data_IF_965592410951
#
_entry.id   IF_965592410951
#
_cell.length_a   1.000
_cell.length_b   1.000
_cell.length_c   1.000
_cell.angle_alpha   90.00
_cell.angle_beta   90.00
_cell.angle_gamma   90.00
#
_symmetry.space_group_name_H-M   'P 1'
#
loop_
_entity.id
_entity.type
_entity.pdbx_description
1 polymer ?
#
# COMPACT_ATOMS: atom_id res chain seq x y z
N UNK A 1 22.66 -0.31 -52.74
CA UNK A 1 23.15 -1.45 -51.31
C UNK A 1 22.05 -1.34 -50.21
N UNK A 2 21.34 -3.12 -50.38
CA UNK A 2 20.08 -3.66 -49.83
C UNK A 2 20.88 -4.15 -48.44
N UNK A 3 20.68 -3.39 -47.33
CA UNK A 3 21.14 -4.02 -46.40
C UNK A 3 20.26 -4.87 -45.51
N UNK A 4 20.26 -6.02 -45.61
CA UNK A 4 19.07 -7.02 -44.64
C UNK A 4 19.82 -6.92 -43.26
N UNK A 5 18.87 -6.71 -42.11
CA UNK A 5 18.65 -6.63 -41.01
C UNK A 5 18.64 -7.82 -40.43
N UNK A 6 18.97 -8.65 -40.03
CA UNK A 6 18.86 -10.12 -39.29
C UNK A 6 18.71 -9.30 -37.70
N UNK A 7 17.33 -9.69 -37.30
CA UNK A 7 16.88 -9.42 -35.72
C UNK A 7 17.43 -11.01 -35.77
N UNK A 8 18.22 -10.96 -34.31
CA UNK A 8 18.77 -12.09 -33.86
C UNK A 8 17.95 -12.07 -31.99
N UNK A 9 17.01 -12.84 -32.37
CA UNK A 9 16.74 -12.83 -30.82
C UNK A 9 17.48 -14.12 -30.00
N UNK A 10 18.23 -13.16 -28.83
CA UNK A 10 18.93 -13.45 -28.03
C UNK A 10 17.50 -14.07 -26.54
N UNK A 11 18.03 -15.52 -26.54
CA UNK A 11 17.46 -16.49 -25.42
C UNK A 11 18.41 -16.29 -24.67
N UNK A 12 17.90 -15.23 -22.96
CA UNK A 12 18.70 -15.90 -21.66
C UNK A 12 18.67 -17.09 -21.47
N UNK A 13 19.07 -18.15 -21.26
CA UNK A 13 18.90 -19.33 -20.62
C UNK A 13 19.77 -18.73 -19.17
N UNK A 14 19.31 -18.82 -18.18
CA UNK A 14 19.39 -18.54 -16.77
C UNK A 14 19.34 -19.50 -15.95
N UNK A 15 20.93 -20.18 -15.91
CA UNK A 15 21.57 -21.04 -15.55
C UNK A 15 21.50 -20.93 -13.76
N UNK A 16 20.41 -22.09 -13.11
CA UNK A 16 19.81 -21.98 -11.45
C UNK A 16 21.40 -22.24 -10.84
N UNK A 17 22.22 -21.47 -10.23
CA UNK A 17 23.07 -22.32 -9.35
C UNK A 17 22.24 -22.93 -8.43
N UNK A 18 22.34 -24.31 -7.85
CA UNK A 18 21.95 -24.92 -6.33
C UNK A 18 22.58 -24.74 -5.42
N UNK A 19 22.44 -23.82 -4.51
CA UNK A 19 22.61 -24.40 -3.18
C UNK A 19 22.39 -24.88 -1.89
N UNK A 20 23.05 -25.69 -2.31
CA UNK A 20 22.39 -27.08 -1.30
C UNK A 20 23.47 -26.34 0.27
N UNK A 21 22.31 -25.73 0.98
CA UNK A 21 22.89 -25.63 2.27
C UNK A 21 22.81 -27.17 3.54
N UNK A 22 23.45 -28.13 3.78
CA UNK A 22 23.29 -28.67 4.68
C UNK A 22 23.05 -28.52 6.20
N UNK A 23 22.02 -28.34 6.40
CA UNK A 23 21.51 -28.46 8.24
C UNK A 23 21.61 -29.61 8.80
N UNK A 24 22.43 -29.92 9.47
CA UNK A 24 21.87 -30.98 10.54
C UNK A 24 21.24 -30.93 11.25
N UNK A 25 19.72 -31.57 11.86
CA UNK A 25 18.93 -32.01 12.32
C UNK A 25 19.03 -32.87 12.79
N UNK A 26 18.10 -33.01 14.28
CA UNK A 26 18.43 -33.93 15.29
C UNK A 26 17.30 -34.72 15.08
N UNK A 27 17.31 -36.31 15.71
CA UNK A 27 16.00 -37.37 14.68
C UNK A 27 15.23 -37.27 16.09
N UNK A 28 14.02 -36.66 15.45
CA UNK A 28 12.74 -35.68 15.99
C UNK A 28 12.26 -37.22 15.43
N UNK A 29 10.78 -37.10 15.59
CA UNK A 29 9.78 -38.46 15.04
C UNK A 29 9.37 -37.67 14.02
N UNK A 30 8.90 -38.65 13.09
CA UNK A 30 9.16 -37.95 11.63
C UNK A 30 7.61 -38.42 11.39
N UNK A 31 6.58 -36.92 11.49
CA UNK A 31 5.70 -37.05 11.10
C UNK A 31 5.82 -36.46 9.83
N UNK A 32 5.45 -37.58 8.60
CA UNK A 32 5.37 -37.48 6.89
C UNK A 32 4.39 -36.12 7.14
N UNK A 33 4.71 -35.01 6.59
CA UNK A 33 4.30 -34.38 5.67
C UNK A 33 3.00 -34.80 4.62
N UNK A 34 1.44 -34.80 5.32
CA UNK A 34 1.03 -35.47 4.17
C UNK A 34 0.78 -34.72 2.87
N UNK A 35 1.78 -33.83 2.54
CA UNK A 35 1.23 -33.17 1.07
C UNK A 35 1.18 -34.01 0.20
N UNK A 36 0.22 -33.56 -0.51
CA UNK A 36 -0.44 -34.34 -2.00
C UNK A 36 0.74 -33.73 -2.92
N UNK A 37 1.24 -32.69 -2.84
CA UNK A 37 1.87 -31.81 -3.62
C UNK A 37 3.11 -31.80 -3.69
N UNK A 38 3.84 -31.79 -4.64
CA UNK A 38 5.73 -31.45 -3.86
C UNK A 38 6.06 -30.47 -4.82
N UNK A 39 6.51 -29.31 -4.83
CA UNK A 39 7.04 -28.32 -5.25
C UNK A 39 8.27 -28.77 -5.82
N UNK A 40 9.10 -29.21 -7.04
CA UNK A 40 10.16 -29.67 -7.50
C UNK A 40 10.81 -28.64 -8.16
N UNK A 41 10.52 -27.19 -8.78
CA UNK A 41 11.64 -26.03 -9.31
C UNK A 41 10.71 -25.24 -8.62
N UNK A 42 11.98 -23.81 -8.92
CA UNK A 42 11.13 -22.50 -8.92
C UNK A 42 11.23 -22.03 -7.63
N UNK A 43 11.55 -22.59 -6.67
CA UNK A 43 11.43 -21.84 -5.31
C UNK A 43 12.25 -20.86 -5.12
N UNK A 44 13.34 -20.45 -6.07
CA UNK A 44 14.00 -19.41 -5.87
C UNK A 44 13.92 -18.79 -7.59
N UNK A 45 13.59 -17.27 -7.28
CA UNK A 45 13.34 -16.36 -8.89
C UNK A 45 14.60 -15.47 -8.88
N UNK A 46 15.75 -15.46 -8.08
CA UNK A 46 17.22 -15.25 -7.95
C UNK A 46 17.05 -13.44 -8.08
N UNK A 47 18.15 -12.56 -8.51
CA UNK A 47 17.82 -11.09 -8.66
C UNK A 47 17.06 -10.95 -9.72
N UNK A 48 16.38 -9.97 -9.84
CA UNK A 48 15.38 -9.50 -10.74
C UNK A 48 15.16 -8.03 -10.81
N UNK A 49 14.97 -7.44 -11.60
CA UNK A 49 14.48 -5.93 -11.60
C UNK A 49 13.07 -5.65 -11.10
N UNK A 50 12.63 -4.95 -10.36
CA UNK A 50 11.07 -4.44 -10.29
C UNK A 50 10.58 -4.66 -11.59
N UNK A 51 9.10 -5.55 -11.56
CA UNK A 51 8.32 -5.53 -12.83
C UNK A 51 7.05 -6.21 -12.46
N UNK A 52 6.09 -5.43 -13.03
CA UNK A 52 4.68 -5.68 -12.65
C UNK A 52 4.05 -7.11 -12.94
N UNK A 53 5.18 -7.63 -14.22
CA UNK A 53 5.23 -9.28 -14.64
C UNK A 53 6.18 -10.50 -14.36
N UNK A 54 6.43 -10.54 -13.36
CA UNK A 54 7.36 -11.41 -13.31
C UNK A 54 7.09 -12.83 -12.85
N UNK A 55 7.56 -13.62 -14.12
CA UNK A 55 6.55 -14.72 -14.45
C UNK A 55 7.94 -15.82 -13.77
N UNK A 56 7.68 -16.42 -12.41
CA UNK A 56 8.41 -17.97 -11.62
C UNK A 56 8.17 -18.92 -12.45
N UNK A 57 8.23 -19.75 -13.47
CA UNK A 57 8.12 -21.19 -13.57
C UNK A 57 8.13 -21.79 -12.03
N UNK A 58 7.36 -22.66 -11.69
CA UNK A 58 7.23 -23.85 -10.84
C UNK A 58 7.00 -24.99 -11.72
N UNK A 59 7.56 -26.33 -10.94
CA UNK A 59 6.32 -27.64 -11.02
C UNK A 59 6.14 -28.20 -10.26
N UNK A 60 5.11 -28.38 -10.32
CA UNK A 60 4.35 -29.32 -9.23
C UNK A 60 4.10 -30.67 -9.31
N UNK A 61 4.90 -31.66 -8.58
CA UNK A 61 4.43 -33.24 -8.72
C UNK A 61 3.43 -33.70 -7.51
N UNK A 62 2.53 -34.47 -8.18
CA UNK A 62 1.61 -35.32 -7.30
C UNK A 62 2.68 -36.42 -6.63
N UNK A 63 1.97 -36.46 -6.08
CA UNK A 63 2.97 -37.45 -4.79
C UNK A 63 1.82 -38.54 -3.99
N UNK A 64 0.72 -38.54 -4.61
CA UNK A 64 -0.82 -39.68 -4.46
C UNK A 64 -0.65 -40.43 -5.81
N UNK A 65 -1.45 -41.44 -5.63
CA UNK A 65 -1.72 -42.56 -5.96
C UNK A 65 -2.61 -42.63 -7.26
N UNK A 66 -3.52 -41.46 -6.56
CA UNK A 66 -4.58 -40.79 -6.94
C UNK A 66 -4.34 -39.47 -8.26
N UNK A 67 -5.37 -38.95 -9.06
CA UNK A 67 -5.14 -37.92 -9.63
C UNK A 67 -5.43 -36.31 -8.67
N UNK A 68 -5.10 -35.85 -8.84
CA UNK A 68 -5.32 -34.39 -8.31
C UNK A 68 -5.76 -33.51 -9.06
N UNK A 69 -6.97 -32.77 -9.06
CA UNK A 69 -7.55 -31.55 -9.41
C UNK A 69 -7.12 -30.73 -8.32
N UNK A 70 -7.10 -29.55 -9.37
CA UNK A 70 -6.13 -28.21 -8.98
C UNK A 70 -7.31 -27.28 -9.82
N UNK A 71 -8.13 -26.79 -8.64
CA UNK A 71 -9.45 -26.14 -8.56
C UNK A 71 -9.15 -24.04 -8.35
N UNK A 72 -7.73 -24.36 -8.18
CA UNK A 72 -7.49 -22.69 -7.95
C UNK A 72 -5.95 -22.21 -7.05
N UNK A 73 -5.39 -21.49 -6.45
CA UNK A 73 -4.51 -20.83 -5.77
C UNK A 73 -4.65 -20.17 -4.47
N UNK A 74 -4.70 -20.28 -3.52
CA UNK A 74 -4.52 -19.13 -2.47
C UNK A 74 -3.09 -18.30 -2.54
N UNK A 75 -3.36 -17.20 -2.34
CA UNK A 75 -1.97 -16.22 -2.43
C UNK A 75 -1.98 -15.60 -1.23
N UNK A 76 -0.46 -15.45 -0.81
CA UNK A 76 0.24 -14.56 0.48
C UNK A 76 -0.05 -12.90 0.16
N UNK A 77 -0.10 -12.29 -1.14
CA UNK A 77 -0.46 -11.26 -1.62
C UNK A 77 -0.95 -11.22 -2.72
N UNK A 78 -2.11 -9.92 -2.45
CA UNK A 78 -3.07 -9.57 -4.04
C UNK A 78 -1.97 -9.39 -5.15
N UNK A 79 -0.43 -9.23 -5.03
CA UNK A 79 0.43 -9.01 -6.20
C UNK A 79 0.55 -10.62 -6.80
N UNK A 80 0.23 -11.17 -6.54
CA UNK A 80 0.25 -12.90 -7.22
C UNK A 80 -0.91 -13.47 -7.52
N UNK A 81 -0.53 -13.94 -9.16
CA UNK A 81 -1.02 -14.84 -9.77
C UNK A 81 -0.52 -16.50 -10.28
N UNK A 82 -1.44 -17.02 -10.91
CA UNK A 82 -0.89 -18.65 -11.16
C UNK A 82 -1.77 -18.70 -12.71
N UNK A 83 -0.58 -19.56 -13.51
CA UNK A 83 -1.36 -19.86 -14.90
C UNK A 83 -0.98 -20.88 -14.84
N UNK A 84 -1.29 -22.01 -15.49
CA UNK A 84 -3.55 -22.07 -15.33
C UNK A 84 -3.54 -22.40 -13.78
N UNK A 85 -4.65 -21.74 -14.13
CA UNK A 85 -5.77 -21.68 -12.80
C UNK A 85 -6.55 -22.89 -12.46
N UNK A 86 -6.31 -23.62 -13.28
CA UNK A 86 -7.00 -25.02 -12.71
C UNK A 86 -6.43 -26.29 -13.68
N UNK A 87 -5.72 -27.08 -13.02
CA UNK A 87 -5.39 -28.60 -13.69
C UNK A 87 -5.32 -29.14 -12.81
N UNK A 88 -5.40 -30.52 -13.93
CA UNK A 88 -5.01 -32.28 -13.51
C UNK A 88 -3.99 -32.75 -13.62
N UNK A 89 -3.43 -32.85 -12.27
CA UNK A 89 -2.16 -33.90 -12.33
C UNK A 89 -2.00 -35.41 -12.15
N UNK A 90 -2.08 -36.15 -12.85
CA UNK A 90 -2.09 -37.26 -12.68
C UNK A 90 -1.52 -38.33 -11.46
N UNK A 91 -0.82 -39.59 -11.20
CA UNK A 91 -0.39 -40.22 -10.14
C UNK A 91 1.11 -40.05 -10.64
N UNK A 92 2.03 -39.45 -9.60
CA UNK A 92 3.29 -39.61 -10.44
C UNK A 92 3.75 -38.51 -11.47
N UNK A 93 2.59 -37.62 -12.08
CA UNK A 93 2.75 -36.89 -13.19
C UNK A 93 3.45 -35.33 -12.60
N UNK A 94 4.23 -34.95 -13.10
CA UNK A 94 4.58 -33.34 -12.74
C UNK A 94 4.04 -32.36 -13.93
N UNK A 95 3.40 -31.42 -13.27
CA UNK A 95 3.16 -30.32 -14.14
C UNK A 95 3.51 -28.65 -13.69
N UNK A 96 4.01 -28.05 -15.45
CA UNK A 96 4.63 -26.72 -15.01
C UNK A 96 3.35 -25.56 -14.38
N UNK A 97 3.40 -24.31 -14.10
CA UNK A 97 2.65 -23.56 -14.36
C UNK A 97 3.82 -22.01 -13.72
N UNK A 98 2.97 -21.25 -14.17
CA UNK A 98 4.01 -20.29 -14.03
C UNK A 98 3.32 -18.66 -12.82
N UNK A 99 4.15 -18.65 -11.76
CA UNK A 99 3.51 -17.91 -11.25
C UNK A 99 3.69 -16.09 -11.56
N UNK A 100 2.88 -15.52 -12.00
CA UNK A 100 3.60 -14.03 -12.02
C UNK A 100 2.83 -12.99 -11.09
N UNK A 101 4.11 -12.08 -10.76
CA UNK A 101 4.31 -11.64 -9.85
C UNK A 101 4.77 -10.18 -10.06
N UNK A 102 3.52 -9.35 -9.70
CA UNK A 102 3.53 -7.95 -9.43
C UNK A 102 4.45 -6.96 -8.15
N UNK A 103 6.10 -6.94 -8.56
CA UNK A 103 7.28 -6.26 -8.02
C UNK A 103 7.00 -5.05 -7.74
N UNK A 104 6.26 -4.33 -8.57
CA UNK A 104 6.27 -2.95 -8.44
C UNK A 104 5.04 -2.35 -7.47
N UNK A 105 4.19 -2.96 -6.94
CA UNK A 105 3.37 -3.41 -5.82
C UNK A 105 3.95 -2.76 -4.35
N UNK A 106 4.91 -3.44 -3.96
CA UNK A 106 5.51 -3.42 -2.59
C UNK A 106 5.72 -2.09 -2.02
N UNK A 107 5.34 -1.30 -1.17
CA UNK A 107 5.39 -1.25 -0.41
C UNK A 107 6.15 -0.79 0.83
N UNK A 108 7.32 -1.82 0.53
CA UNK A 108 8.89 -1.88 1.69
C UNK A 108 9.61 -0.67 1.57
N UNK A 109 9.36 0.03 3.20
CA UNK A 109 10.20 1.33 3.09
C UNK A 109 11.43 0.21 3.27
N UNK A 110 12.38 0.36 2.35
CA UNK A 110 14.00 -0.18 2.53
C UNK A 110 14.44 0.82 1.84
N UNK A 111 14.45 2.18 2.32
CA UNK A 111 15.54 2.88 2.41
C UNK A 111 17.16 2.16 2.31
N UNK A 112 17.93 2.43 1.45
CA UNK A 112 19.29 1.74 1.44
C UNK A 112 19.43 0.50 1.01
N UNK A 113 18.39 -0.05 1.15
CA UNK A 113 18.46 -1.78 0.83
C UNK A 113 18.32 -2.10 -0.69
N UNK A 114 19.15 -2.37 -1.38
CA UNK A 114 18.94 -3.18 -2.94
C UNK A 114 20.58 -3.84 -2.85
N UNK A 115 19.78 -5.40 -3.82
CA UNK A 115 18.58 -5.67 -3.47
C UNK A 115 17.76 -6.09 -2.45
N UNK A 116 16.25 -5.56 -2.75
CA UNK A 116 15.62 -5.77 -1.79
C UNK A 116 14.90 -7.37 -1.65
N UNK A 117 15.11 -8.40 -0.45
CA UNK A 117 14.70 -9.46 -0.24
C UNK A 117 12.81 -9.86 -0.36
N UNK A 118 12.29 -10.40 -1.26
CA UNK A 118 11.06 -10.71 -1.84
C UNK A 118 10.65 -11.92 -1.22
N UNK A 119 9.38 -12.42 -0.97
CA UNK A 119 8.98 -13.83 -0.54
C UNK A 119 7.41 -13.96 -0.89
N UNK A 120 7.22 -14.48 -2.16
CA UNK A 120 5.74 -14.96 -2.36
C UNK A 120 5.30 -16.53 -1.74
N UNK A 121 4.17 -16.58 -1.24
CA UNK A 121 3.71 -17.95 -0.94
C UNK A 121 2.14 -17.94 -2.07
N UNK A 122 2.36 -19.22 -2.22
CA UNK A 122 1.16 -19.83 -2.82
C UNK A 122 0.71 -21.04 -2.37
N UNK A 123 -0.61 -21.41 -2.50
CA UNK A 123 -1.29 -23.04 -2.06
C UNK A 123 -2.65 -23.53 -3.50
N UNK A 124 -2.03 -24.58 -3.59
CA UNK A 124 -2.70 -25.20 -4.56
C UNK A 124 -3.96 -25.32 -3.64
N UNK A 125 -5.41 -24.98 -4.43
CA UNK A 125 -7.15 -25.45 -3.87
C UNK A 125 -7.05 -27.03 -4.58
N UNK A 126 -7.04 -28.20 -4.27
CA UNK A 126 -7.64 -28.96 -4.14
C UNK A 126 -8.80 -30.05 -4.19
N UNK A 127 -9.69 -30.44 -5.45
CA UNK A 127 -10.64 -31.09 -4.80
C UNK A 127 -10.63 -32.30 -3.84
N UNK A 128 -11.82 -32.43 -3.13
CA UNK A 128 -11.69 -34.06 -2.17
C UNK A 128 -10.48 -33.73 -1.46
N UNK A 129 -9.75 -33.07 -1.50
CA UNK A 129 -8.71 -32.83 0.35
C UNK A 129 -9.08 -31.76 0.42
N UNK A 130 -9.55 -31.51 2.15
CA UNK A 130 -9.56 -30.34 2.66
C UNK A 130 -8.60 -29.12 2.71
N UNK A 131 -8.70 -28.48 3.27
CA UNK A 131 -7.77 -27.49 3.21
C UNK A 131 -6.66 -27.44 4.29
N UNK A 132 -6.11 -28.12 4.94
CA UNK A 132 -5.13 -29.02 5.52
C UNK A 132 -4.12 -30.00 4.19
N UNK A 133 -4.86 -30.22 2.96
CA UNK A 133 -3.98 -31.11 2.25
C UNK A 133 -2.90 -30.65 1.74
N UNK A 134 -2.72 -29.07 1.49
CA UNK A 134 -1.80 -28.46 0.49
C UNK A 134 -1.33 -27.38 1.26
N UNK A 135 0.20 -27.79 1.24
CA UNK A 135 1.64 -26.79 1.71
C UNK A 135 1.56 -25.72 1.36
N UNK A 136 1.78 -24.54 1.85
CA UNK A 136 2.10 -23.25 0.93
C UNK A 136 3.53 -23.79 0.58
N UNK A 137 3.70 -23.25 -0.76
CA UNK A 137 4.74 -23.36 -1.53
C UNK A 137 5.38 -21.80 -1.50
N UNK A 138 6.39 -21.41 -1.01
CA UNK A 138 7.36 -20.14 -1.08
C UNK A 138 8.49 -20.30 -1.98
N UNK A 139 8.43 -18.98 -2.88
CA UNK A 139 9.43 -18.48 -3.66
C UNK A 139 9.42 -17.50 -3.16
N UNK A 140 11.41 -17.65 -3.26
CA UNK A 140 12.09 -16.10 -2.87
C UNK A 140 13.16 -16.02 -3.42
N UNK A 141 13.83 -14.71 -3.63
CA UNK A 141 14.53 -13.64 -4.68
C UNK A 141 14.73 -12.55 -3.92
N UNK A 142 15.06 -11.70 -4.79
CA UNK A 142 16.00 -10.55 -4.13
C UNK A 142 15.14 -9.61 -5.77
N UNK A 143 15.13 -8.23 -5.03
CA UNK A 143 14.29 -7.25 -6.43
C UNK A 143 15.32 -5.99 -6.35
N UNK A 144 15.60 -5.57 -7.52
CA UNK A 144 16.65 -4.61 -7.61
C UNK A 144 15.75 -3.70 -8.26
N UNK A 145 15.71 -2.24 -7.56
CA UNK A 145 14.82 -0.81 -8.07
C UNK A 145 15.79 -0.06 -9.32
N UNK A 146 15.40 0.45 -10.04
CA UNK A 146 15.60 0.90 -11.44
C UNK A 146 15.52 2.17 -10.79
N UNK A 147 15.30 2.77 -10.44
CA UNK A 147 15.35 3.87 -9.21
C UNK A 147 14.91 4.05 -8.37
N UNK A 148 14.64 4.98 -7.29
CA UNK A 148 14.66 4.83 -5.82
C UNK A 148 13.87 6.80 -6.04
N UNK A 149 12.69 6.64 -5.28
CA UNK A 149 12.37 8.15 -5.36
C UNK A 149 12.30 8.58 -3.71
N UNK A 150 12.75 9.86 -3.31
CA UNK A 150 12.44 10.70 -2.26
C UNK A 150 12.22 12.33 -2.17
N UNK A 151 11.15 12.70 -1.46
CA UNK A 151 10.00 12.02 -0.60
C UNK A 151 9.14 10.91 -1.43
N UNK A 152 8.49 9.92 -1.09
CA UNK A 152 7.67 8.42 -1.58
C UNK A 152 6.09 9.18 -1.37
N UNK A 153 6.21 10.02 -0.09
CA UNK A 153 4.61 10.83 -0.09
C UNK A 153 5.12 12.74 0.03
N UNK A 154 4.87 13.48 -0.57
CA UNK A 154 4.46 14.94 -0.68
C UNK A 154 3.85 15.34 0.61
N UNK A 155 3.73 16.96 1.25
CA UNK A 155 2.62 17.53 1.38
C UNK A 155 2.80 18.73 1.39
N UNK A 156 1.95 19.31 0.19
CA UNK A 156 1.72 20.83 -0.20
C UNK A 156 1.10 21.58 0.56
N UNK A 157 2.46 22.06 1.87
CA UNK A 157 1.58 23.50 2.80
C UNK A 157 0.63 24.73 1.56
N UNK A 158 0.15 25.14 2.42
CA UNK A 158 -1.10 26.49 1.86
C UNK A 158 0.23 27.33 1.54
N UNK A 159 1.64 27.90 2.28
CA UNK A 159 2.55 28.34 2.13
C UNK A 159 3.42 28.11 0.59
N UNK A 160 3.52 26.88 0.33
CA UNK A 160 3.92 26.56 -0.66
C UNK A 160 3.18 26.99 -2.17
N UNK A 161 1.83 26.56 -2.04
CA UNK A 161 0.69 27.28 -2.75
C UNK A 161 0.97 28.65 -3.26
N UNK A 162 1.02 29.20 -1.87
CA UNK A 162 0.26 30.91 -2.11
C UNK A 162 1.83 31.11 -2.41
N UNK A 163 3.02 30.93 -2.31
CA UNK A 163 4.06 31.62 -2.68
C UNK A 163 4.61 30.68 -3.91
N UNK A 164 4.02 30.27 -4.25
CA UNK A 164 4.46 28.86 -5.67
C UNK A 164 5.84 28.31 -5.82
N UNK A 165 6.13 28.14 -4.40
CA UNK A 165 6.91 27.39 -3.93
C UNK A 165 7.05 25.92 -4.68
N UNK A 166 7.86 25.67 -5.57
CA UNK A 166 8.19 24.33 -5.82
C UNK A 166 8.49 23.45 -4.71
N UNK A 167 7.75 22.06 -4.33
CA UNK A 167 7.99 21.09 -3.81
C UNK A 167 9.32 20.35 -4.71
N UNK A 168 9.95 19.62 -4.19
CA UNK A 168 11.19 19.05 -5.32
C UNK A 168 11.08 17.47 -4.37
N UNK A 169 10.64 16.83 -5.27
CA UNK A 169 10.99 15.02 -5.48
C UNK A 169 12.61 14.63 -6.24
N UNK A 170 13.61 13.79 -4.95
CA UNK A 170 14.80 13.60 -5.92
C UNK A 170 14.35 12.35 -6.19
N UNK A 171 14.50 11.76 -7.68
CA UNK A 171 14.31 10.38 -8.57
C UNK A 171 15.84 10.11 -8.51
N UNK A 172 16.64 8.99 -7.61
CA UNK A 172 17.87 8.88 -8.23
C UNK A 172 17.54 7.01 -8.82
N UNK A 173 17.96 7.48 -9.90
CA UNK A 173 18.49 6.16 -10.66
C UNK A 173 19.64 5.54 -10.93
N UNK A 174 19.82 4.22 -10.53
CA UNK A 174 20.74 3.39 -10.51
C UNK A 174 21.27 3.04 -11.87
N UNK A 175 20.33 3.32 -13.46
CA UNK A 175 20.90 3.13 -14.74
C UNK A 175 20.26 3.85 -15.15
N UNK A 176 21.19 4.48 -16.20
CA UNK A 176 21.02 5.29 -17.48
C UNK A 176 19.38 5.74 -17.85
N UNK A 177 18.83 6.44 -17.45
CA UNK A 177 17.69 6.22 -17.67
C UNK A 177 17.28 7.05 -19.37
N UNK A 178 16.68 6.72 -20.52
CA UNK A 178 16.47 7.57 -21.66
C UNK A 178 15.35 8.09 -21.54
N UNK A 179 14.13 7.51 -20.68
CA UNK A 179 12.95 8.65 -20.88
C UNK A 179 12.30 8.81 -18.89
N UNK A 180 11.92 9.85 -18.69
CA UNK A 180 11.24 9.95 -17.55
C UNK A 180 10.12 11.01 -17.50
N UNK A 181 8.75 9.57 -17.74
CA UNK A 181 7.28 10.39 -17.85
C UNK A 181 6.73 10.30 -16.83
N UNK A 182 5.92 11.63 -16.81
CA UNK A 182 5.36 11.76 -15.69
C UNK A 182 3.77 11.87 -15.78
N UNK A 183 2.65 10.94 -15.08
CA UNK A 183 1.33 11.17 -15.31
C UNK A 183 0.88 11.47 -14.06
N UNK A 184 -0.11 12.71 -14.12
CA UNK A 184 -0.95 13.37 -12.95
C UNK A 184 -1.99 14.32 -13.03
N UNK A 185 -2.59 14.91 -12.17
CA UNK A 185 -3.67 15.88 -12.42
C UNK A 185 -3.57 16.74 -12.88
N UNK A 186 -3.53 17.13 -14.22
CA UNK A 186 -3.05 18.64 -14.32
C UNK A 186 -3.84 19.65 -13.90
N UNK A 187 -5.07 19.64 -13.21
CA UNK A 187 -6.08 20.83 -12.81
C UNK A 187 -5.83 20.82 -11.76
N UNK A 188 -4.77 20.06 -10.70
CA UNK A 188 -3.84 20.34 -9.21
C UNK A 188 -2.85 20.87 -9.60
N UNK A 189 -1.75 20.25 -10.37
CA UNK A 189 -0.53 20.64 -10.11
C UNK A 189 0.12 20.94 -11.78
N UNK A 190 0.77 21.78 -11.50
CA UNK A 190 2.46 21.34 -12.57
C UNK A 190 3.17 20.66 -12.00
N UNK A 191 3.68 19.71 -13.07
CA UNK A 191 4.88 18.79 -12.69
C UNK A 191 5.79 18.94 -13.72
N UNK A 192 6.92 19.56 -13.23
CA UNK A 192 8.06 19.28 -14.41
C UNK A 192 9.13 18.51 -13.51
N UNK A 193 10.13 17.53 -14.74
CA UNK A 193 11.09 16.95 -14.27
C UNK A 193 12.66 17.06 -15.23
N UNK A 194 13.32 17.68 -14.10
CA UNK A 194 14.83 18.35 -14.92
C UNK A 194 16.27 17.21 -14.54
N UNK A 195 16.82 16.99 -15.30
CA UNK A 195 17.96 16.11 -14.61
C UNK A 195 18.73 17.07 -14.40
N UNK A 196 19.50 16.65 -12.95
CA UNK A 196 20.14 17.14 -12.10
C UNK A 196 21.62 17.78 -12.87
N UNK A 197 22.29 18.80 -12.73
CA UNK A 197 23.45 19.18 -13.59
C UNK A 197 24.69 18.89 -12.55
N UNK A 198 24.24 18.89 -11.38
CA UNK A 198 25.30 18.58 -10.71
C UNK A 198 26.00 17.67 -9.87
N UNK A 199 24.87 16.20 -10.15
CA UNK A 199 25.34 14.75 -9.51
C UNK A 199 25.11 14.02 -11.04
N UNK A 200 25.91 12.69 -10.10
CA UNK A 200 26.28 11.83 -11.34
C UNK A 200 25.34 11.23 -12.35
N UNK A 201 25.34 11.66 -13.81
CA UNK A 201 24.53 11.20 -14.16
C UNK A 201 22.80 10.75 -14.20
N UNK A 202 22.43 10.66 -13.62
CA UNK A 202 21.34 9.53 -13.04
C UNK A 202 20.13 10.03 -11.97
N UNK A 203 20.49 11.33 -11.39
CA UNK A 203 19.31 12.25 -10.83
C UNK A 203 18.62 13.03 -11.41
N UNK A 204 17.00 12.98 -10.91
CA UNK A 204 16.03 14.18 -11.59
C UNK A 204 15.63 14.64 -10.16
N UNK A 205 15.82 16.28 -10.73
CA UNK A 205 14.75 16.96 -9.78
C UNK A 205 13.48 16.77 -10.22
N UNK A 206 12.42 16.50 -9.89
CA UNK A 206 11.18 16.46 -9.83
C UNK A 206 10.02 17.73 -9.44
N UNK A 207 9.87 18.87 -9.57
CA UNK A 207 9.26 19.96 -9.23
C UNK A 207 7.61 19.56 -9.29
N UNK A 208 7.38 20.21 -8.15
CA UNK A 208 5.28 20.09 -7.77
C UNK A 208 5.35 21.63 -7.62
N UNK A 209 4.08 21.85 -8.56
CA UNK A 209 3.83 23.27 -8.04
C UNK A 209 2.25 23.12 -8.06
N UNK A 210 1.68 23.56 -7.24
CA UNK A 210 0.40 23.09 -6.87
C UNK A 210 -0.29 24.46 -8.02
N UNK A 211 -1.31 24.71 -8.42
CA UNK A 211 -1.72 25.20 -9.56
C UNK A 211 -3.07 26.04 -8.68
N UNK A 212 -3.55 25.58 -7.59
CA UNK A 212 -4.96 26.23 -6.86
C UNK A 212 -4.90 26.04 -5.32
N UNK A 213 -4.93 26.79 -4.75
CA UNK A 213 -5.41 26.04 -3.32
C UNK A 213 -6.73 25.61 -3.58
N UNK A 214 -6.78 24.24 -2.82
CA UNK A 214 -7.87 23.43 -3.05
C UNK A 214 -8.62 23.81 -1.57
N UNK A 215 -10.18 24.08 -1.56
CA UNK A 215 -10.81 24.27 -0.81
C UNK A 215 -10.90 23.20 0.50
N UNK A 216 -10.74 21.95 0.03
CA UNK A 216 -10.86 21.08 0.75
C UNK A 216 -9.45 19.77 0.80
N UNK A 217 -8.51 19.28 2.00
CA UNK A 217 -7.90 18.55 1.55
C UNK A 217 -8.00 17.21 0.46
N UNK A 218 -7.51 17.49 -0.93
CA UNK A 218 -7.15 16.44 -1.88
C UNK A 218 -5.80 15.90 -1.75
N UNK A 219 -5.74 14.52 -2.76
CA UNK A 219 -4.92 14.10 -3.01
C UNK A 219 -4.72 13.88 -4.38
N UNK A 220 -3.39 13.53 -5.24
CA UNK A 220 -3.32 13.08 -6.37
C UNK A 220 -2.42 12.04 -6.15
N UNK A 221 -1.94 11.05 -7.34
CA UNK A 221 -1.34 9.96 -7.52
C UNK A 221 -0.50 10.71 -8.64
N UNK A 222 0.99 11.02 -8.31
CA UNK A 222 1.69 10.79 -9.31
C UNK A 222 2.65 9.52 -9.60
N UNK A 223 2.39 9.13 -11.07
CA UNK A 223 2.77 8.32 -11.36
C UNK A 223 3.96 9.08 -12.44
N UNK A 224 5.00 8.20 -11.96
CA UNK A 224 6.62 8.39 -12.62
C UNK A 224 7.12 7.19 -13.07
N UNK A 225 7.31 6.97 -14.66
CA UNK A 225 7.68 5.70 -15.28
C UNK A 225 8.46 6.16 -15.66
N UNK A 226 9.83 5.44 -15.84
CA UNK A 226 10.74 5.65 -16.44
C UNK A 226 11.65 4.06 -17.11
N UNK A 227 12.39 4.57 -18.26
CA UNK A 227 12.73 4.07 -19.16
C UNK A 227 14.33 3.71 -19.52
N UNK A 228 15.02 2.77 -19.30
CA UNK A 228 16.16 2.75 -19.48
C UNK A 228 16.86 2.72 -20.92
N UNK A 229 18.01 2.82 -21.13
CA UNK A 229 18.80 2.15 -22.33
C UNK A 229 18.39 0.41 -23.13
N UNK A 230 18.30 -0.29 -22.22
CA UNK A 230 17.40 -1.47 -22.90
C UNK A 230 15.90 -1.55 -22.69
N UNK A 231 15.42 -0.35 -22.70
CA UNK A 231 14.01 -0.08 -23.11
C UNK A 231 13.19 -1.26 -22.02
N UNK A 232 13.77 -1.34 -20.62
CA UNK A 232 13.48 -2.13 -19.77
C UNK A 232 12.28 -0.60 -18.95
N UNK A 233 11.21 -1.01 -17.98
CA UNK A 233 10.53 -0.16 -17.62
C UNK A 233 10.06 -0.66 -16.26
N UNK A 234 10.06 0.62 -15.75
CA UNK A 234 9.82 0.79 -14.13
C UNK A 234 8.88 1.98 -13.85
N UNK A 235 7.45 1.90 -13.05
CA UNK A 235 6.83 3.02 -12.97
C UNK A 235 6.80 2.64 -11.12
N UNK A 236 6.69 3.64 -10.94
CA UNK A 236 6.51 4.05 -9.81
C UNK A 236 5.77 5.42 -9.17
N UNK A 237 4.78 5.14 -8.26
CA UNK A 237 3.97 5.96 -7.57
C UNK A 237 4.47 6.82 -6.23
N UNK A 238 3.60 8.28 -6.53
CA UNK A 238 3.94 9.42 -5.76
C UNK A 238 2.78 9.72 -5.11
N UNK A 239 2.21 9.44 -3.95
CA UNK A 239 1.28 10.63 -3.25
C UNK A 239 1.46 11.89 -3.09
N UNK A 240 0.92 12.82 -3.98
CA UNK A 240 0.89 14.16 -3.42
C UNK A 240 -0.39 14.47 -2.62
N UNK A 241 0.00 14.79 -1.34
CA UNK A 241 -1.18 15.44 -0.44
C UNK A 241 -1.25 16.78 -1.48
N UNK A 242 -2.34 17.50 -1.43
CA UNK A 242 -2.14 19.46 -1.05
C UNK A 242 -3.30 19.29 0.14
N UNK A 243 -2.55 19.84 1.18
CA UNK A 243 -3.47 19.79 1.87
C UNK A 243 -4.14 21.58 1.97
N UNK A 244 -5.54 21.70 2.04
CA UNK A 244 -6.17 22.59 2.02
C UNK A 244 -5.70 23.62 3.38
N UNK A 245 -6.44 24.81 3.06
CA UNK A 245 -5.96 25.77 4.22
C UNK A 245 -6.08 25.03 5.78
N UNK A 246 -5.42 25.11 6.13
CA UNK A 246 -5.49 25.00 7.63
C UNK A 246 -5.86 26.14 8.88
N UNK A 247 -5.50 27.24 7.88
CA UNK A 247 -5.67 28.48 8.61
C UNK A 247 -6.91 28.69 8.42
N UNK A 248 -7.69 28.06 7.50
CA UNK A 248 -9.12 28.90 7.35
C UNK A 248 -10.43 27.93 7.55
N UNK A 249 -10.25 27.03 8.39
CA UNK A 249 -11.45 26.14 9.44
C UNK A 249 -11.62 27.09 10.24
N UNK A 250 -12.94 27.70 9.87
CA UNK A 250 -13.18 28.85 10.67
C UNK A 250 -13.27 27.89 12.02
N UNK A 251 -13.45 27.23 12.62
CA UNK A 251 -13.62 26.53 13.88
C UNK A 251 -12.83 25.05 13.52
N UNK A 252 -12.10 24.70 14.66
CA UNK A 252 -11.33 23.51 14.73
C UNK A 252 -11.54 23.03 16.00
N UNK A 253 -11.57 21.50 15.91
CA UNK A 253 -11.73 20.13 16.74
C UNK A 253 -10.50 19.80 17.15
N UNK A 254 -10.47 19.53 18.67
CA UNK A 254 -9.86 18.50 19.50
C UNK A 254 -10.28 17.56 20.35
N UNK A 255 -9.77 16.68 20.65
CA UNK A 255 -8.61 15.85 19.41
C UNK A 255 -9.49 15.61 18.48
N UNK A 256 -8.17 15.71 17.12
CA UNK A 256 -8.73 15.29 15.90
C UNK A 256 -9.29 13.96 15.14
N UNK A 257 -8.77 13.23 16.19
CA UNK A 257 -10.10 12.08 15.98
C UNK A 257 -9.98 11.16 17.55
N UNK A 258 -11.17 10.81 18.12
CA UNK A 258 -10.97 9.43 19.40
C UNK A 258 -10.77 8.25 18.70
N UNK A 259 -9.78 7.74 19.73
CA UNK A 259 -8.89 6.59 19.26
C UNK A 259 -9.07 5.99 20.61
N UNK A 260 -10.17 4.90 21.19
CA UNK A 260 -9.96 4.67 22.73
C UNK A 260 -9.09 3.16 22.97
N UNK A 261 -8.94 2.72 21.30
CA UNK A 261 -8.31 1.40 21.12
C UNK A 261 -8.70 0.63 21.73
N UNK A 262 -8.02 -0.76 22.50
CA UNK A 262 -8.73 -1.72 22.78
C UNK A 262 -9.45 -1.65 24.23
N UNK A 263 -10.87 -1.86 24.39
CA UNK A 263 -11.48 -1.58 25.34
C UNK A 263 -12.74 -3.01 25.83
N UNK A 264 -12.85 -3.55 26.80
CA UNK A 264 -13.43 -4.50 27.62
C UNK A 264 -14.99 -4.18 27.33
N UNK A 265 -15.58 -5.40 26.72
CA UNK A 265 -16.70 -5.30 26.88
C UNK A 265 -17.97 -4.92 28.35
N UNK A 266 -18.51 -4.23 28.03
CA UNK A 266 -19.28 -3.42 29.68
C UNK A 266 -18.76 -2.00 29.98
N UNK A 267 -17.60 -2.00 29.05
CA UNK A 267 -16.55 -0.71 30.16
C UNK A 267 -17.52 0.98 29.18
N UNK A 268 -17.71 1.68 29.78
CA UNK A 268 -17.43 3.43 29.30
C UNK A 268 -16.75 3.81 28.96
N UNK A 269 -16.26 4.35 27.87
CA UNK A 269 -15.58 5.17 27.12
C UNK A 269 -15.86 6.43 27.19
N UNK A 270 -15.12 7.58 27.75
CA UNK A 270 -15.09 8.70 27.81
C UNK A 270 -14.26 9.86 26.76
N UNK A 271 -14.33 10.88 26.22
CA UNK A 271 -13.28 11.43 25.94
C UNK A 271 -14.35 13.29 25.67
N UNK A 272 -13.33 13.99 25.88
CA UNK A 272 -13.74 15.48 25.66
C UNK A 272 -13.56 15.87 24.30
N UNK A 273 -14.46 16.51 23.87
CA UNK A 273 -13.91 17.06 22.57
C UNK A 273 -14.40 18.82 22.96
N UNK A 274 -13.01 19.32 22.23
CA UNK A 274 -13.48 21.08 22.47
C UNK A 274 -13.60 21.45 20.95
N UNK A 275 -14.56 22.02 20.51
CA UNK A 275 -14.38 22.90 19.13
C UNK A 275 -13.99 24.69 19.26
N UNK A 276 -12.83 25.26 18.80
CA UNK A 276 -12.83 26.50 18.92
C UNK A 276 -12.50 27.30 17.70
N UNK A 277 -12.33 28.57 17.70
CA UNK A 277 -12.44 30.08 16.36
C UNK A 277 -11.01 29.85 16.45
N UNK A 278 -9.34 29.20 15.85
CA UNK A 278 -8.29 29.67 15.78
C UNK A 278 -8.19 31.51 15.49
N UNK A 279 -8.92 31.86 14.87
CA UNK A 279 -8.93 33.66 14.24
C UNK A 279 -9.80 34.46 15.36
N UNK A 280 -10.59 33.94 16.52
CA UNK A 280 -10.94 34.09 17.96
C UNK A 280 -12.26 34.91 17.24
N UNK A 281 -13.19 34.51 16.15
CA UNK A 281 -14.52 34.66 15.80
C UNK A 281 -15.43 34.10 16.56
N UNK A 282 -16.47 34.47 16.65
CA UNK A 282 -17.73 33.45 17.69
C UNK A 282 -18.52 32.57 16.35
N UNK A 283 -18.75 31.63 16.85
CA UNK A 283 -19.52 30.67 16.11
C UNK A 283 -20.74 29.71 17.17
N UNK A 284 -21.70 29.23 16.56
CA UNK A 284 -22.71 28.08 16.98
C UNK A 284 -22.60 26.93 16.56
N UNK A 285 -23.07 26.07 17.70
CA UNK A 285 -23.39 24.42 16.59
C UNK A 285 -24.45 24.62 16.56
N UNK A 286 -25.02 24.08 15.24
CA UNK A 286 -26.07 23.88 14.95
C UNK A 286 -26.73 22.71 15.18
N UNK A 287 -25.95 21.95 15.17
CA UNK A 287 -26.61 20.35 15.09
C UNK A 287 -24.99 19.66 15.30
N UNK A 288 -25.29 18.47 16.00
CA UNK A 288 -24.32 17.35 16.60
C UNK A 288 -25.07 16.13 16.36
N UNK A 289 -24.36 15.62 15.22
CA UNK A 289 -24.79 13.78 14.76
C UNK A 289 -24.26 12.69 14.96
N UNK A 290 -23.68 11.52 15.04
CA UNK A 290 -23.24 10.49 15.49
C UNK A 290 -23.90 9.40 14.41
N UNK A 291 -22.74 9.36 13.88
CA UNK A 291 -23.26 7.82 12.94
C UNK A 291 -22.70 6.01 13.69
N UNK A 292 -22.73 6.10 15.15
CA UNK A 292 -22.58 5.56 15.82
C UNK A 292 -23.79 5.53 16.65
N UNK A 293 -24.43 4.39 17.06
CA UNK A 293 -25.90 4.22 17.52
C UNK A 293 -25.91 4.58 19.05
N UNK A 294 -24.96 3.73 19.20
CA UNK A 294 -24.17 3.93 21.10
C UNK A 294 -23.39 5.11 21.48
N UNK A 295 -23.62 6.01 20.94
CA UNK A 295 -22.20 7.22 20.97
C UNK A 295 -23.01 8.27 21.68
N UNK A 296 -23.44 8.61 22.54
CA UNK A 296 -24.01 9.59 23.14
C UNK A 296 -22.87 10.96 23.28
N UNK A 297 -23.75 12.14 22.74
CA UNK A 297 -22.31 13.55 22.72
C UNK A 297 -23.20 14.82 23.64
N UNK A 298 -23.06 14.71 24.97
CA UNK A 298 -23.44 16.03 25.35
C UNK A 298 -22.41 17.09 25.52
N UNK A 299 -23.07 18.31 25.10
CA UNK A 299 -22.32 19.93 25.86
C UNK A 299 -22.24 20.05 27.16
N UNK A 300 -20.94 20.43 27.24
CA UNK A 300 -20.57 20.87 28.50
C UNK A 300 -20.39 22.37 29.09
N UNK A 301 -20.45 22.42 29.82
CA UNK A 301 -21.50 23.85 30.82
C UNK A 301 -20.25 25.06 30.51
N UNK A 302 -18.85 24.61 30.35
CA UNK A 302 -17.25 25.37 30.34
C UNK A 302 -17.62 26.06 28.82
N UNK A 303 -18.13 26.13 28.06
CA UNK A 303 -18.70 26.90 26.68
C UNK A 303 -18.67 28.32 26.37
N UNK A 304 -17.63 29.20 25.98
CA UNK A 304 -17.85 30.23 26.01
C UNK A 304 -17.93 30.38 24.21
N UNK A 305 -18.39 31.92 23.65
CA UNK A 305 -18.51 32.23 22.74
C UNK A 305 -17.30 31.53 21.46
N UNK A 306 -15.76 31.56 21.84
CA UNK A 306 -14.96 30.84 21.14
C UNK A 306 -14.40 29.80 20.97
N UNK A 307 -15.28 29.01 21.86
CA UNK A 307 -14.53 27.23 22.37
C UNK A 307 -15.84 26.99 23.11
N UNK A 308 -16.55 25.84 22.12
CA UNK A 308 -17.53 24.92 22.40
C UNK A 308 -16.79 23.85 22.99
N UNK A 309 -17.11 23.13 24.37
CA UNK A 309 -16.86 21.81 24.93
C UNK A 309 -17.88 20.59 25.27
N UNK A 310 -17.81 19.36 24.19
CA UNK A 310 -18.58 18.49 24.19
C UNK A 310 -18.29 17.24 25.20
N UNK A 311 -18.81 16.41 25.48
CA UNK A 311 -17.87 15.17 25.98
C UNK A 311 -18.93 13.80 24.99
N UNK A 312 -18.18 13.11 24.28
CA UNK A 312 -18.68 11.67 24.11
C UNK A 312 -18.73 10.53 24.91
N UNK A 313 -19.47 9.93 24.93
CA UNK A 313 -19.28 8.78 25.89
C UNK A 313 -20.25 7.54 25.01
N UNK A 314 -19.50 6.48 25.21
CA UNK A 314 -20.05 5.19 24.97
C UNK A 314 -19.59 3.95 25.27
N UNK A 315 -20.53 2.97 25.44
CA UNK A 315 -20.46 1.63 25.94
C UNK A 315 -20.19 0.49 25.36
N UNK A 316 -19.11 -0.48 25.62
CA UNK A 316 -18.45 -1.22 24.78
C UNK A 316 -19.44 -2.18 24.52
N UNK A 317 -20.85 -2.40 23.73
CA UNK A 317 -21.37 -3.37 23.57
C UNK A 317 -21.16 -4.62 22.96
N UNK A 318 -20.29 -4.52 22.15
CA UNK A 318 -20.25 -5.54 20.50
C UNK A 318 -18.39 -6.23 21.15
N UNK A 319 -18.23 -7.09 20.41
CA UNK A 319 -16.86 -7.54 19.90
C UNK A 319 -16.01 -6.94 18.94
N UNK A 320 -14.73 -6.42 18.35
CA UNK A 320 -14.44 -6.22 17.38
C UNK A 320 -14.14 -4.57 17.08
N UNK A 321 -13.72 -4.57 15.85
CA UNK A 321 -13.65 -3.49 15.34
C UNK A 321 -15.08 -1.99 15.23
N UNK A 322 -15.02 -1.08 15.67
CA UNK A 322 -16.19 -0.52 15.28
C UNK A 322 -15.54 0.87 15.11
N UNK A 323 -16.16 1.40 14.13
CA UNK A 323 -15.77 2.95 13.46
C UNK A 323 -16.70 3.83 13.57
N UNK A 324 -16.83 5.06 13.49
CA UNK A 324 -17.20 5.61 12.44
C UNK A 324 -17.27 7.40 12.98
N UNK A 325 -18.17 8.47 12.81
CA UNK A 325 -18.08 10.19 12.90
C UNK A 325 -18.67 10.58 13.94
N UNK A 326 -18.66 11.40 14.67
CA UNK A 326 -19.52 12.30 14.74
C UNK A 326 -19.22 13.67 14.18
N UNK A 327 -19.90 14.04 13.40
CA UNK A 327 -20.84 15.63 12.53
C UNK A 327 -21.28 16.18 13.48
N UNK A 328 -20.39 17.54 13.51
CA UNK A 328 -20.34 18.99 14.34
C UNK A 328 -21.09 19.88 12.65
N UNK A 329 -22.34 20.38 13.02
CA UNK A 329 -22.46 21.37 11.98
C UNK A 329 -22.42 22.83 12.81
N UNK A 330 -21.79 23.62 12.30
CA UNK A 330 -21.10 24.77 12.66
C UNK A 330 -21.37 26.08 11.95
N UNK A 331 -22.13 27.22 12.63
CA UNK A 331 -22.46 28.06 12.09
C UNK A 331 -21.33 29.57 12.39
N UNK A 332 -20.99 30.12 11.54
CA UNK A 332 -19.89 31.15 11.47
C UNK A 332 -20.26 31.89 10.21
N UNK A 333 -20.35 33.45 10.58
CA UNK A 333 -20.93 34.60 10.16
C UNK A 333 -21.80 33.92 8.68
N UNK A 334 -23.32 33.14 9.37
CA UNK A 334 -23.70 33.08 8.63
C UNK A 334 -23.84 31.40 7.75
N UNK A 335 -22.69 31.29 7.46
CA UNK A 335 -21.76 30.29 7.23
C UNK A 335 -21.91 28.81 7.68
N UNK A 336 -22.63 27.78 7.10
CA UNK A 336 -22.91 26.34 7.68
C UNK A 336 -21.87 25.70 7.31
N UNK A 337 -20.90 25.23 8.15
CA UNK A 337 -20.15 24.71 7.66
C UNK A 337 -19.80 22.77 8.60
N UNK A 338 -19.93 22.12 8.06
CA UNK A 338 -19.62 20.21 8.86
C UNK A 338 -18.25 20.02 8.82
N UNK A 339 -18.16 19.94 10.22
CA UNK A 339 -16.76 19.19 10.92
C UNK A 339 -17.19 17.76 10.96
N UNK A 340 -16.31 16.80 10.36
CA UNK A 340 -16.01 15.68 10.90
C UNK A 340 -15.53 15.12 11.77
N UNK A 341 -15.52 14.30 12.94
CA UNK A 341 -14.63 13.87 14.18
C UNK A 341 -14.43 12.49 13.94
N UNK A 342 -13.58 11.75 13.27
CA UNK A 342 -13.46 10.06 13.11
C UNK A 342 -13.20 9.37 14.90
N UNK A 343 -13.91 8.16 14.99
CA UNK A 343 -14.29 7.79 16.24
C UNK A 343 -14.30 6.09 16.01
N UNK A 344 -12.92 5.61 17.05
CA UNK A 344 -12.59 4.25 16.89
C UNK A 344 -12.20 3.80 18.42
N UNK A 345 -12.74 2.36 18.37
CA UNK A 345 -12.65 1.33 19.57
C UNK A 345 -12.43 0.29 18.99
N UNK A 346 -11.78 -0.83 19.68
CA UNK A 346 -11.76 -2.05 19.54
C UNK A 346 -12.30 -2.65 20.87
N UNK A 347 -13.67 -3.80 20.54
CA UNK A 347 -14.12 -4.47 21.50
C UNK A 347 -13.64 -5.57 21.87
N UNK A 348 -13.03 -5.77 23.09
CA UNK A 348 -12.86 -7.56 23.25
C UNK A 348 -13.36 -7.92 24.57
N UNK A 349 -13.69 -9.26 24.68
CA UNK A 349 -13.88 -10.09 26.05
C UNK A 349 -12.63 -9.64 27.00
N UNK A 350 -13.09 -10.14 28.76
CA UNK A 350 -12.33 -10.12 29.30
C UNK A 350 -11.52 -11.43 29.69
#
# INVERSE_FOLDING_TARGET
MKLNHVLTTAILLITVVGCDKKTTVEPGTKTESRSSLKCVSGSNFGIVWDNSNVQIPIVLKNTRTASLQIDGFDHSCSCTSVYPTHATIKPGESKAFNVIVDLTSTRIDTKGIDPVPKQVKIRPITSGIGPQGSSWISMEGQVRRMFTIEPDRIILSKNDVDTRSDATVILSSRVPLKKVELEYDRSLAIVTAERSANQANHQYSIKIKSIKSPTHDTDFDLNISCHDELNNHSTKRVRVAIAANPEEKPVQILPERIAWGRAIQGTTLTEQISLFSPKGVSFRVVDVKSSMPDLKISKLENSNALTRSYKAQTSVKQYGAMQGTIDFWVEQEGIVTKLALPVRYYGSGS
#
